data_IF_565755229769
#
_entry.id   IF_565755229769
#
_cell.length_a   1.000
_cell.length_b   1.000
_cell.length_c   1.000
_cell.angle_alpha   90.00
_cell.angle_beta   90.00
_cell.angle_gamma   90.00
#
_symmetry.space_group_name_H-M   'P 1'
#
loop_
_entity.id
_entity.type
_entity.pdbx_description
1 polymer ?
#
# COMPACT_ATOMS: atom_id res chain seq x y z
N UNK A 1 12.91 -2.29 4.69
CA UNK A 1 12.49 -2.73 3.26
C UNK A 1 11.26 -3.24 3.07
N UNK A 2 10.61 -3.65 4.01
CA UNK A 2 9.49 -3.78 4.26
C UNK A 2 8.20 -2.30 3.67
N UNK A 3 8.44 -1.54 4.31
CA UNK A 3 7.99 -0.32 3.38
C UNK A 3 8.19 0.25 2.25
N UNK A 4 9.48 -0.57 1.94
CA UNK A 4 9.45 0.31 0.45
C UNK A 4 8.68 -1.28 -0.77
N UNK A 5 9.01 -2.35 -0.38
CA UNK A 5 7.90 -3.51 -0.99
C UNK A 5 6.28 -2.98 -0.96
N UNK A 6 5.78 -2.34 0.21
CA UNK A 6 4.66 -2.01 0.25
C UNK A 6 4.50 -1.05 -0.53
N UNK A 7 5.59 0.26 -0.60
CA UNK A 7 5.66 1.28 -1.51
C UNK A 7 5.34 0.66 -3.15
N UNK A 8 6.37 -0.05 -3.43
CA UNK A 8 5.96 -0.65 -4.88
C UNK A 8 5.09 -1.64 -5.34
N UNK A 9 4.65 -2.11 -4.63
CA UNK A 9 3.01 -2.32 -4.64
C UNK A 9 2.27 -1.48 -4.77
N UNK A 10 1.86 -0.22 -4.27
CA UNK A 10 1.07 0.55 -4.48
C UNK A 10 1.30 1.19 -5.42
N UNK A 11 2.44 1.41 -5.85
CA UNK A 11 2.72 2.42 -7.29
C UNK A 11 2.57 1.29 -8.34
N UNK A 12 2.22 0.00 -8.33
CA UNK A 12 2.54 -0.91 -9.67
C UNK A 12 1.09 -0.67 -10.43
N UNK A 13 1.74 -0.39 -11.57
CA UNK A 13 0.43 -0.07 -12.75
C UNK A 13 -0.28 0.92 -12.52
N UNK A 14 0.38 1.97 -11.72
CA UNK A 14 -0.02 3.50 -12.13
C UNK A 14 0.87 4.42 -12.47
N UNK A 15 0.06 5.12 -13.59
CA UNK A 15 0.96 6.04 -14.10
C UNK A 15 2.03 6.71 -13.39
N UNK A 16 2.96 6.88 -14.17
CA UNK A 16 4.34 7.39 -13.25
C UNK A 16 4.34 8.86 -13.48
N UNK A 17 3.26 9.69 -13.20
CA UNK A 17 3.67 11.29 -12.88
C UNK A 17 3.27 11.64 -11.53
N UNK A 18 4.45 12.55 -11.42
CA UNK A 18 4.70 13.41 -9.95
C UNK A 18 3.85 13.17 -9.35
N UNK A 19 2.10 13.91 -9.49
CA UNK A 19 0.53 13.64 -8.72
C UNK A 19 0.39 12.84 -8.27
N UNK A 20 0.52 11.38 -9.17
CA UNK A 20 -0.23 10.00 -9.24
C UNK A 20 0.91 9.17 -7.72
N UNK A 21 2.44 9.51 -8.24
CA UNK A 21 2.98 8.75 -7.35
C UNK A 21 3.07 9.41 -5.92
N UNK A 22 3.21 11.02 -5.99
CA UNK A 22 2.56 11.75 -4.66
C UNK A 22 1.82 11.30 -3.74
N UNK A 23 0.32 11.22 -4.94
CA UNK A 23 -0.83 10.78 -4.09
C UNK A 23 -0.61 9.06 -3.57
N UNK A 24 -0.18 8.36 -4.32
CA UNK A 24 -0.12 6.91 -3.46
C UNK A 24 1.14 6.50 -2.39
N UNK A 25 1.81 8.06 -2.40
CA UNK A 25 2.58 7.91 -1.65
C UNK A 25 1.74 8.23 -0.25
N UNK A 26 1.31 9.40 -0.31
CA UNK A 26 0.47 9.79 0.80
C UNK A 26 -0.79 8.73 1.46
N UNK A 27 -1.34 7.89 0.57
CA UNK A 27 -2.21 7.21 1.06
C UNK A 27 -1.48 5.70 1.31
N UNK A 28 -0.56 5.25 1.01
CA UNK A 28 -0.04 4.25 1.26
C UNK A 28 0.29 4.44 2.98
N UNK A 29 0.99 5.19 3.19
CA UNK A 29 1.74 5.92 4.04
C UNK A 29 0.43 6.22 5.83
N UNK A 30 -0.75 6.10 4.93
CA UNK A 30 -1.91 6.35 5.95
C UNK A 30 -2.35 5.19 6.45
N UNK A 31 -2.48 4.28 5.79
CA UNK A 31 -3.02 2.68 5.44
C UNK A 31 -1.95 2.06 6.55
N UNK A 32 -0.69 2.04 6.07
CA UNK A 32 0.56 1.72 6.97
C UNK A 32 0.68 1.89 8.33
N UNK A 33 0.14 3.62 8.64
CA UNK A 33 0.26 3.96 9.52
C UNK A 33 -1.06 3.86 10.69
N UNK A 34 -2.14 3.74 10.26
CA UNK A 34 -3.44 3.64 10.70
C UNK A 34 -3.78 2.00 10.75
N UNK A 35 -2.77 0.84 10.44
CA UNK A 35 -3.25 -0.33 10.42
C UNK A 35 -4.40 -0.59 10.38
N UNK A 36 -5.81 -0.51 10.11
CA UNK A 36 -7.17 -0.99 10.36
C UNK A 36 -7.44 -2.01 10.81
N UNK A 37 -7.84 -2.99 11.55
CA UNK A 37 -8.00 -4.03 12.32
C UNK A 37 -7.89 -5.34 11.12
N UNK A 38 -8.40 -5.15 9.58
CA UNK A 38 -8.21 -6.27 9.15
C UNK A 38 -6.01 -7.01 8.49
N UNK A 39 -5.58 -5.68 8.49
CA UNK A 39 -3.94 -5.74 9.19
C UNK A 39 -3.59 -6.69 10.12
N UNK A 40 -3.83 -6.69 11.26
CA UNK A 40 -3.50 -7.23 12.32
C UNK A 40 -3.76 -8.65 12.06
N UNK A 41 -4.42 -9.40 11.16
CA UNK A 41 -4.69 -10.61 10.85
C UNK A 41 -3.11 -11.34 10.99
N UNK A 42 -2.31 -10.78 10.08
CA UNK A 42 -1.13 -11.06 10.13
C UNK A 42 -0.11 -11.37 11.18
N UNK A 43 -0.21 -10.81 12.10
CA UNK A 43 0.51 -10.48 13.26
C UNK A 43 0.77 -12.24 14.14
N UNK A 44 -0.14 -12.72 14.16
CA UNK A 44 -0.48 -14.49 13.99
C UNK A 44 1.17 -15.25 13.26
N UNK A 45 1.66 -14.55 12.29
CA UNK A 45 2.92 -15.36 11.75
C UNK A 45 4.17 -14.69 12.76
N UNK A 46 4.75 -15.75 13.18
CA UNK A 46 5.87 -16.02 13.41
C UNK A 46 7.23 -14.70 13.14
N UNK A 47 7.55 -14.05 13.78
CA UNK A 47 8.73 -13.61 13.31
C UNK A 47 8.48 -12.20 12.36
N UNK A 48 9.93 -11.48 11.71
CA UNK A 48 9.52 -10.34 10.60
C UNK A 48 9.03 -10.57 9.64
N UNK A 49 7.91 -11.71 9.36
CA UNK A 49 6.92 -11.88 7.93
C UNK A 49 6.02 -11.03 8.40
N UNK A 50 5.61 -11.20 9.61
CA UNK A 50 4.58 -10.37 9.81
C UNK A 50 3.94 -8.96 9.48
N UNK A 51 5.78 -7.75 10.06
CA UNK A 51 5.45 -6.57 9.54
C UNK A 51 5.78 -6.70 8.28
N UNK A 52 6.43 -7.33 6.86
CA UNK A 52 6.45 -7.41 5.84
C UNK A 52 5.14 -7.56 5.10
N UNK A 53 3.92 -8.43 5.76
CA UNK A 53 2.62 -8.91 5.52
C UNK A 53 1.84 -7.63 5.57
N UNK A 54 1.74 -6.89 6.62
CA UNK A 54 1.25 -5.56 6.86
C UNK A 54 1.16 -4.54 6.12
N UNK A 55 2.42 -4.30 5.54
CA UNK A 55 2.96 -3.36 4.44
C UNK A 55 2.67 -3.85 2.98
N UNK A 56 2.58 -5.21 2.83
CA UNK A 56 1.95 -5.73 1.55
C UNK A 56 0.52 -5.29 1.47
N UNK A 57 0.06 -5.64 2.89
CA UNK A 57 -1.52 -5.65 2.44
C UNK A 57 -2.03 -3.79 2.31
N UNK A 58 -1.16 -2.89 3.07
CA UNK A 58 -1.37 -1.90 3.04
C UNK A 58 -0.85 -1.55 1.46
N UNK A 59 0.02 -1.64 0.63
CA UNK A 59 0.15 -1.60 -0.61
C UNK A 59 -0.85 -1.52 -1.63
N UNK A 60 -1.34 -3.39 -1.28
CA UNK A 60 -2.35 -3.63 -2.00
C UNK A 60 -3.80 -2.72 -1.98
N UNK A 61 -4.16 -2.77 -1.22
CA UNK A 61 -5.11 -1.87 -0.78
C UNK A 61 -5.13 -0.63 -1.51
N UNK A 62 -4.11 0.54 -1.56
CA UNK A 62 -3.49 1.55 -1.54
C UNK A 62 -3.54 1.60 -3.50
N UNK A 63 -2.87 0.49 -3.95
CA UNK A 63 -3.24 0.06 -5.43
C UNK A 63 -4.58 -0.12 -5.98
N UNK A 64 -5.36 -0.75 -5.11
CA UNK A 64 -6.70 -1.04 -5.39
C UNK A 64 -7.75 0.71 -5.95
N UNK A 65 -7.21 1.38 -4.52
CA UNK A 65 -7.73 2.93 -4.64
C UNK A 65 -7.20 3.32 -5.84
N UNK A 66 -5.89 3.34 -6.04
CA UNK A 66 -5.30 4.61 -7.03
C UNK A 66 -5.53 3.98 -8.53
N UNK A 67 -5.53 2.63 -8.21
CA UNK A 67 -6.27 2.17 -9.85
C UNK A 67 -8.02 2.56 -9.82
N UNK A 68 -8.85 2.65 -9.39
CA UNK A 68 -10.21 2.92 -9.38
C UNK A 68 -9.79 4.62 -9.61
N UNK A 69 -8.84 5.99 -9.10
CA UNK A 69 -8.81 6.76 -9.71
C UNK A 69 -8.53 7.10 -10.72
N UNK A 70 -7.39 6.33 -11.40
CA UNK A 70 -6.85 6.35 -12.43
C UNK A 70 -7.94 6.13 -13.58
N UNK A 71 -8.72 5.16 -13.41
CA UNK A 71 -9.85 4.09 -14.42
C UNK A 71 -10.77 5.18 -14.56
N UNK A 72 -11.01 6.50 -13.23
CA UNK A 72 -11.89 7.52 -13.46
C UNK A 72 -11.93 8.87 -14.15
N UNK A 73 -9.99 9.10 -14.16
CA UNK A 73 -9.59 10.49 -14.64
C UNK A 73 -8.77 10.32 -15.94
N UNK A 74 -8.49 8.79 -16.19
CA UNK A 74 -7.78 8.77 -17.40
C UNK A 74 -8.45 7.68 -18.39
#
# INVERSE_FOLDING_TARGET
IDEIMGFLISAAFIPKTFWMIFSTFIIFRIFDGLKPKPIRLAENLAGGWGIMADDVVAGVFTNIIMQIVVLRFF
#
